data_IF_823471436907
#
_entry.id   IF_823471436907
#
_cell.length_a   1.000
_cell.length_b   1.000
_cell.length_c   1.000
_cell.angle_alpha   90.00
_cell.angle_beta   90.00
_cell.angle_gamma   90.00
#
_symmetry.space_group_name_H-M   'P 1'
#
loop_
_entity.id
_entity.type
_entity.pdbx_description
1 polymer ?
#
# COMPACT_ATOMS: atom_id res chain seq x y z
N UNK A 1 47.90 -26.34 -0.50
CA UNK A 1 46.68 -26.53 0.15
C UNK A 1 46.06 -25.08 0.61
N UNK A 2 46.96 -23.90 0.90
CA UNK A 2 46.11 -22.56 1.39
C UNK A 2 45.40 -21.84 0.16
N UNK A 3 45.80 -22.16 -0.98
CA UNK A 3 45.41 -21.32 -1.86
C UNK A 3 43.63 -22.11 -2.94
N UNK A 4 43.94 -23.05 -2.55
CA UNK A 4 42.65 -23.59 -2.85
C UNK A 4 40.98 -23.36 -1.91
N UNK A 5 41.73 -23.63 -0.57
CA UNK A 5 40.87 -22.88 0.27
C UNK A 5 40.51 -22.00 0.70
N UNK A 6 41.35 -20.79 0.14
CA UNK A 6 41.25 -19.35 -0.19
C UNK A 6 39.91 -19.26 -0.77
N UNK A 7 40.31 -19.91 -2.27
CA UNK A 7 39.68 -19.69 -3.51
C UNK A 7 37.91 -20.29 -3.13
N UNK A 8 37.79 -21.60 -2.82
CA UNK A 8 36.97 -21.98 -1.77
C UNK A 8 36.08 -21.43 -1.50
N UNK A 9 36.95 -20.63 -0.21
CA UNK A 9 35.63 -19.73 1.10
C UNK A 9 35.40 -18.40 -0.18
N UNK A 10 36.48 -18.02 -0.72
CA UNK A 10 35.85 -16.34 -1.90
C UNK A 10 34.36 -17.37 -2.80
N UNK A 11 34.49 -18.13 -3.16
CA UNK A 11 33.57 -18.79 -3.78
C UNK A 11 32.25 -19.24 -2.97
N UNK A 12 32.40 -19.51 -1.65
CA UNK A 12 31.01 -19.64 -0.80
C UNK A 12 30.24 -18.08 -0.42
N UNK A 13 31.40 -17.37 -0.04
CA UNK A 13 30.98 -15.95 0.15
C UNK A 13 30.02 -15.30 -1.18
N UNK A 14 30.40 -15.31 -2.44
CA UNK A 14 29.90 -14.61 -3.61
C UNK A 14 28.72 -15.62 -3.96
N UNK A 15 28.38 -17.11 -3.74
CA UNK A 15 27.59 -17.35 -3.84
C UNK A 15 25.98 -17.07 -2.77
N UNK A 16 26.90 -17.03 -1.59
CA UNK A 16 25.94 -16.35 -0.39
C UNK A 16 24.80 -15.16 -0.73
N UNK A 17 26.10 -13.95 -1.43
CA UNK A 17 25.39 -12.95 -2.03
C UNK A 17 24.35 -13.01 -3.35
N UNK A 18 24.79 -14.12 -4.13
CA UNK A 18 24.03 -14.43 -5.38
C UNK A 18 22.24 -14.59 -4.57
N UNK A 19 22.72 -15.64 -4.31
CA UNK A 19 21.22 -16.24 -3.56
C UNK A 19 20.61 -14.71 -2.60
N UNK A 20 21.55 -14.16 -1.67
CA UNK A 20 21.01 -13.19 -1.07
C UNK A 20 20.26 -12.32 -2.50
N UNK A 21 20.90 -11.85 -3.18
CA UNK A 21 20.11 -10.53 -4.21
C UNK A 21 19.24 -11.46 -5.26
N UNK A 22 18.78 -12.84 -5.22
CA UNK A 22 17.73 -13.38 -5.65
C UNK A 22 16.50 -13.43 -4.71
N UNK A 23 16.94 -13.11 -3.47
CA UNK A 23 16.01 -13.73 -2.71
C UNK A 23 15.08 -12.10 -2.47
N UNK A 24 16.23 -11.01 -3.02
CA UNK A 24 15.70 -9.75 -2.73
C UNK A 24 14.37 -9.52 -3.19
N UNK A 25 12.79 -9.29 -2.49
CA UNK A 25 11.63 -9.26 -3.58
C UNK A 25 11.65 -8.20 -4.13
N UNK A 26 11.03 -7.96 -5.21
CA UNK A 26 11.39 -6.62 -6.00
C UNK A 26 10.39 -5.50 -5.35
N UNK A 27 10.98 -4.42 -5.03
CA UNK A 27 10.15 -3.70 -4.50
C UNK A 27 9.13 -3.08 -5.19
N UNK A 28 7.69 -3.70 -5.09
CA UNK A 28 6.48 -3.15 -5.47
C UNK A 28 6.89 -1.67 -6.29
N UNK A 29 6.27 -1.27 -7.26
CA UNK A 29 6.51 -0.19 -7.63
C UNK A 29 5.41 0.49 -7.60
N UNK A 30 4.77 1.38 -6.26
CA UNK A 30 3.83 2.04 -6.26
C UNK A 30 2.78 2.34 -7.90
N UNK A 31 1.65 2.09 -7.38
CA UNK A 31 0.89 2.23 -8.79
C UNK A 31 -0.62 2.53 -8.00
N UNK A 32 -1.19 3.91 -8.59
CA UNK A 32 -2.20 4.32 -7.82
C UNK A 32 -2.99 3.29 -7.73
N UNK A 33 -4.06 3.44 -6.81
CA UNK A 33 -5.20 2.50 -6.77
C UNK A 33 -6.60 2.42 -7.30
N UNK A 34 -6.97 1.78 -8.43
CA UNK A 34 -8.07 2.32 -9.07
C UNK A 34 -9.57 1.82 -8.19
N UNK A 35 -10.26 3.05 -8.38
CA UNK A 35 -11.20 3.46 -7.72
C UNK A 35 -12.36 1.93 -8.40
N UNK A 36 -12.99 1.02 -7.69
CA UNK A 36 -13.39 -0.08 -7.91
C UNK A 36 -15.14 0.67 -7.69
N UNK A 37 -15.28 1.17 -6.45
CA UNK A 37 -16.84 1.63 -6.63
C UNK A 37 -17.00 3.48 -5.48
N UNK A 38 -17.81 3.80 -6.10
CA UNK A 38 -17.88 5.21 -5.07
C UNK A 38 -19.29 5.23 -4.51
N UNK A 39 -19.58 5.64 -3.56
CA UNK A 39 -20.65 6.61 -2.98
C UNK A 39 -20.35 8.34 -2.89
N UNK A 40 -21.41 8.95 -3.66
CA UNK A 40 -21.78 10.44 -3.43
C UNK A 40 -22.92 10.63 -2.38
N UNK A 41 -22.99 11.14 -1.27
CA UNK A 41 -24.35 11.74 -0.54
C UNK A 41 -24.03 13.40 -0.53
N UNK A 42 -24.72 13.92 -1.13
CA UNK A 42 -24.39 15.82 -1.58
C UNK A 42 -25.85 16.22 -0.90
N UNK A 43 -25.74 16.81 0.56
CA UNK A 43 -26.30 17.67 0.77
C UNK A 43 -26.40 19.57 0.57
N UNK A 44 -27.11 19.72 -0.30
CA UNK A 44 -27.06 21.13 -0.75
C UNK A 44 -27.30 22.24 0.38
N UNK A 45 -27.62 22.14 1.66
CA UNK A 45 -27.78 23.27 2.45
C UNK A 45 -26.96 22.34 3.47
N UNK A 46 -25.84 20.94 3.16
CA UNK A 46 -25.38 20.94 4.42
C UNK A 46 -23.62 20.53 3.91
N UNK A 47 -22.89 19.57 4.22
CA UNK A 47 -22.14 18.58 3.38
C UNK A 47 -21.63 17.87 2.41
N UNK A 48 -21.03 17.71 1.80
CA UNK A 48 -20.80 17.01 0.86
C UNK A 48 -20.25 15.94 1.43
N UNK A 49 -20.51 14.74 0.88
CA UNK A 49 -19.91 13.14 1.77
C UNK A 49 -19.33 12.18 0.46
N UNK A 50 -18.42 11.87 0.40
CA UNK A 50 -18.11 10.86 -0.60
C UNK A 50 -16.97 9.37 0.11
N UNK A 51 -17.76 8.41 -0.51
CA UNK A 51 -16.93 7.53 0.67
C UNK A 51 -16.54 6.05 -1.54
N UNK A 52 -15.30 5.92 -0.98
CA UNK A 52 -14.41 4.94 -2.12
C UNK A 52 -13.90 3.64 -1.83
N UNK A 53 -14.15 3.04 -2.93
CA UNK A 53 -13.27 1.59 -2.39
C UNK A 53 -12.07 1.62 -3.66
N UNK A 54 -10.90 1.47 -3.09
CA UNK A 54 -9.72 1.21 -3.93
C UNK A 54 -8.97 -0.41 -3.89
N UNK A 55 -8.73 -0.52 -5.15
CA UNK A 55 -8.17 -2.09 -5.75
C UNK A 55 -7.03 -2.44 -4.46
N UNK A 56 -6.51 -1.90 -3.46
CA UNK A 56 -5.56 -2.42 -2.89
C UNK A 56 -6.48 -2.79 -1.16
N UNK A 57 -7.70 -3.09 -1.72
CA UNK A 57 -8.53 -2.91 -0.30
C UNK A 57 -8.94 -2.01 0.56
N UNK A 58 -8.55 -0.89 0.28
CA UNK A 58 -9.11 0.21 1.13
C UNK A 58 -10.19 1.06 0.68
N UNK A 59 -10.84 1.78 1.91
CA UNK A 59 -12.11 2.62 1.67
C UNK A 59 -11.37 4.13 2.32
N UNK A 60 -11.48 4.96 1.44
CA UNK A 60 -11.48 6.00 1.81
C UNK A 60 -12.72 6.55 2.08
N UNK A 61 -12.74 7.55 3.13
CA UNK A 61 -14.29 8.52 3.19
C UNK A 61 -13.65 9.91 2.85
N UNK A 62 -13.98 11.34 2.72
CA UNK A 62 -14.09 12.61 2.56
C UNK A 62 -15.40 13.08 2.91
N UNK A 63 -15.36 14.50 3.59
CA UNK A 63 -15.98 15.51 3.96
C UNK A 63 -16.12 16.99 3.85
N UNK A 64 -16.71 17.59 2.95
CA UNK A 64 -16.32 18.91 3.31
C UNK A 64 -17.54 19.23 1.71
N UNK A 65 -17.96 20.43 2.02
CA UNK A 65 -18.54 21.33 0.59
C UNK A 65 -17.43 21.89 -0.09
N UNK A 66 -16.34 22.47 1.03
CA UNK A 66 -15.35 23.28 0.31
C UNK A 66 -14.08 22.87 0.59
N UNK A 67 -13.66 22.00 1.34
CA UNK A 67 -12.54 21.35 1.38
C UNK A 67 -11.99 20.81 0.37
N UNK A 68 -11.12 20.79 -0.43
CA UNK A 68 -10.77 19.95 -1.10
C UNK A 68 -9.50 19.25 -1.05
N UNK A 69 -9.19 18.90 0.57
CA UNK A 69 -8.36 18.00 1.12
C UNK A 69 -8.56 17.94 2.89
N UNK A 70 -9.68 18.82 3.27
CA UNK A 70 -9.84 18.93 4.95
C UNK A 70 -10.85 17.85 5.01
N UNK A 71 -10.20 16.08 6.08
CA UNK A 71 -11.18 15.77 6.75
C UNK A 71 -11.15 14.65 5.81
N UNK A 72 -10.45 14.09 5.11
CA UNK A 72 -10.51 12.76 4.22
C UNK A 72 -9.98 11.59 5.40
N UNK A 73 -10.36 10.28 5.74
CA UNK A 73 -9.82 9.39 6.35
C UNK A 73 -9.77 8.26 5.72
N UNK A 74 -9.09 7.13 5.40
CA UNK A 74 -8.73 5.78 5.37
C UNK A 74 -8.81 4.86 6.16
N UNK A 75 -9.72 3.74 5.66
CA UNK A 75 -9.33 2.42 6.75
C UNK A 75 -9.26 0.91 5.50
N UNK A 76 -8.82 0.18 6.13
CA UNK A 76 -8.73 -1.39 5.55
C UNK A 76 -10.43 -2.06 5.61
N UNK A 77 -10.67 -2.33 4.18
CA UNK A 77 -12.30 -3.08 4.11
C UNK A 77 -12.48 -3.68 5.24
N UNK A 78 -11.59 -4.58 5.89
CA UNK A 78 -12.06 -5.10 7.32
C UNK A 78 -12.21 -4.61 8.42
N UNK A 79 -11.52 -3.09 8.64
CA UNK A 79 -12.04 -2.57 9.32
C UNK A 79 -12.60 -1.91 9.81
N UNK A 80 -13.24 -1.00 7.71
CA UNK A 80 -14.83 -0.63 7.81
C UNK A 80 -16.23 -1.27 8.13
N UNK A 81 -15.61 -2.99 8.15
CA UNK A 81 -17.00 -3.37 8.54
C UNK A 81 -17.15 -4.10 9.70
N UNK A 82 -16.02 -3.72 10.66
CA UNK A 82 -16.10 -4.01 11.88
C UNK A 82 -16.74 -2.65 12.21
N UNK A 83 -17.32 -1.62 11.68
CA UNK A 83 -17.44 -0.30 11.94
C UNK A 83 -16.44 1.05 12.31
N UNK A 84 -15.30 0.35 11.97
CA UNK A 84 -13.90 1.34 12.00
C UNK A 84 -14.01 2.21 11.05
N UNK A 85 -14.70 3.91 11.33
CA UNK A 85 -14.54 4.77 11.16
C UNK A 85 -14.14 5.73 12.03
N UNK A 86 -13.15 6.59 11.91
CA UNK A 86 -12.82 7.62 13.39
C UNK A 86 -11.99 8.39 12.61
#
# INVERSE_FOLDING_TARGET
MILYELLSAIGIVYLGFLVWKLLEKPKKKYQVPRVIREWILDDPEGELYVAYITSDQKVWSACGRYAHSSGSASTTWSDFLLGGFK
#
